data_IF_074373976506
#
_entry.id   IF_074373976506
#
_cell.length_a   1.000
_cell.length_b   1.000
_cell.length_c   1.000
_cell.angle_alpha   90.00
_cell.angle_beta   90.00
_cell.angle_gamma   90.00
#
_symmetry.space_group_name_H-M   'P 1'
#
loop_
_entity.id
_entity.type
_entity.pdbx_description
1 polymer ?
#
# COMPACT_ATOMS: atom_id res chain seq x y z
N UNK A 1 16.20 15.01 -11.71
CA UNK A 1 15.37 13.89 -11.11
C UNK A 1 16.13 12.87 -10.90
N UNK A 2 15.80 12.70 -9.80
CA UNK A 2 16.76 11.91 -8.70
C UNK A 2 15.55 10.52 -8.40
N UNK A 3 16.40 9.44 -8.37
CA UNK A 3 16.11 8.07 -8.48
C UNK A 3 15.16 8.02 -7.11
N UNK A 4 15.83 8.86 -6.24
CA UNK A 4 15.03 8.86 -4.56
C UNK A 4 13.91 9.12 -4.17
N UNK A 5 13.29 9.86 -5.65
CA UNK A 5 11.96 10.34 -4.84
C UNK A 5 10.79 9.40 -6.07
N UNK A 6 11.05 8.36 -6.52
CA UNK A 6 10.39 7.28 -6.80
C UNK A 6 10.34 6.31 -6.42
N UNK A 7 11.68 6.05 -5.34
CA UNK A 7 11.91 5.07 -4.46
C UNK A 7 10.77 5.09 -3.57
N UNK A 8 10.68 6.24 -2.50
CA UNK A 8 9.56 6.80 -1.58
C UNK A 8 8.13 6.76 -2.46
N UNK A 9 7.64 7.03 -3.34
CA UNK A 9 6.82 6.50 -3.80
C UNK A 9 6.66 5.34 -3.88
N UNK A 10 7.44 4.71 -4.61
CA UNK A 10 7.21 2.68 -4.49
C UNK A 10 6.79 2.15 -3.37
N UNK A 11 7.55 2.82 -2.36
CA UNK A 11 7.42 2.43 -0.83
C UNK A 11 6.32 2.79 0.17
N UNK A 12 6.09 4.12 0.28
CA UNK A 12 4.24 4.10 -0.01
C UNK A 12 3.37 3.58 -0.10
N UNK A 13 3.50 3.41 -1.29
CA UNK A 13 2.51 2.28 -2.12
C UNK A 13 2.13 0.67 -2.01
N UNK A 14 3.66 0.30 -1.87
CA UNK A 14 3.95 -1.49 -1.61
C UNK A 14 3.71 -1.52 -0.23
N UNK A 15 4.04 -0.31 0.68
CA UNK A 15 4.09 -0.80 2.34
C UNK A 15 2.82 -0.33 2.53
N UNK A 16 1.75 0.65 1.93
CA UNK A 16 0.74 1.10 2.15
C UNK A 16 -0.40 -0.09 2.04
N UNK A 17 -0.62 -0.46 0.46
CA UNK A 17 -1.30 -1.25 0.02
C UNK A 17 -1.53 -0.98 -1.34
N UNK A 18 -1.60 -2.10 -2.50
CA UNK A 18 -1.93 -1.53 -3.63
C UNK A 18 -3.52 -1.28 -4.01
N UNK A 19 -3.57 -0.66 -4.65
CA UNK A 19 -5.14 -0.57 -5.20
C UNK A 19 -6.17 -0.11 -3.74
N UNK A 20 -5.62 1.04 -3.07
CA UNK A 20 -6.64 2.00 -2.48
C UNK A 20 -5.71 3.17 -1.87
N UNK A 21 -6.74 4.24 -1.88
CA UNK A 21 -6.05 5.59 -1.45
C UNK A 21 -5.30 5.75 -0.52
N UNK A 22 -5.70 5.11 1.19
CA UNK A 22 -5.48 4.68 1.95
C UNK A 22 -4.16 3.97 2.18
N UNK A 23 -3.31 3.43 1.89
CA UNK A 23 -2.39 3.08 1.25
C UNK A 23 -1.41 3.70 1.76
N UNK A 24 -1.57 4.44 0.89
CA UNK A 24 -0.18 5.48 0.09
C UNK A 24 0.35 6.70 1.48
N UNK A 25 -1.23 6.92 2.09
CA UNK A 25 -1.07 7.54 3.50
C UNK A 25 -0.61 7.12 4.59
N UNK A 26 -1.12 5.63 4.60
CA UNK A 26 -0.11 4.70 5.67
C UNK A 26 1.09 4.67 5.52
N UNK A 27 1.44 4.43 3.99
CA UNK A 27 2.86 4.23 4.11
C UNK A 27 3.78 5.81 3.91
N UNK A 28 3.12 6.47 4.01
CA UNK A 28 3.90 7.97 3.66
C UNK A 28 3.87 8.20 5.36
N UNK A 29 3.13 8.14 6.20
CA UNK A 29 3.15 8.09 7.99
C UNK A 29 4.52 6.96 8.71
N UNK A 30 4.54 5.98 7.75
CA UNK A 30 5.45 4.86 8.08
C UNK A 30 6.56 5.52 7.61
N UNK A 31 6.84 6.22 6.35
CA UNK A 31 8.10 6.59 6.03
C UNK A 31 8.71 7.66 6.50
N UNK A 32 7.78 8.58 6.89
CA UNK A 32 7.70 9.69 7.86
C UNK A 32 8.27 9.76 9.32
N UNK A 33 7.37 8.49 10.06
CA UNK A 33 8.39 8.32 10.98
C UNK A 33 9.61 8.03 11.00
N UNK A 34 9.61 6.73 10.00
CA UNK A 34 11.31 6.61 9.70
C UNK A 34 12.41 7.26 9.07
N UNK A 35 12.23 8.03 8.80
CA UNK A 35 12.87 9.23 8.51
C UNK A 35 13.00 10.24 9.54
N UNK A 36 11.74 10.53 10.39
CA UNK A 36 12.17 11.51 11.54
C UNK A 36 13.03 10.89 12.59
N UNK A 37 13.01 9.45 13.00
CA UNK A 37 13.68 8.97 13.79
C UNK A 37 15.46 8.61 13.53
N UNK A 38 15.46 8.31 11.88
CA UNK A 38 16.77 8.17 11.42
C UNK A 38 17.68 9.51 10.86
N UNK A 39 16.69 10.63 10.52
CA UNK A 39 17.27 11.73 10.14
C UNK A 39 19.00 12.33 11.12
N UNK A 40 18.87 11.97 11.94
CA UNK A 40 20.39 12.28 13.19
C UNK A 40 21.09 11.58 12.85
N UNK A 41 21.36 10.17 12.22
CA UNK A 41 22.40 9.20 11.35
C UNK A 41 23.41 9.31 10.44
N UNK A 42 22.91 10.11 9.40
CA UNK A 42 23.47 9.83 8.19
C UNK A 42 23.08 9.18 7.35
N UNK A 43 23.25 8.58 6.43
CA UNK A 43 23.16 7.63 5.25
C UNK A 43 22.16 6.28 5.55
N UNK A 44 22.37 6.39 7.17
CA UNK A 44 21.99 5.05 7.69
C UNK A 44 20.12 5.05 7.61
N UNK A 45 19.39 5.77 7.48
CA UNK A 45 18.28 6.14 6.96
C UNK A 45 17.49 5.01 6.05
N UNK A 46 18.37 5.12 4.71
CA UNK A 46 18.19 4.11 3.78
C UNK A 46 18.76 2.16 4.22
N UNK A 47 19.03 2.18 5.00
CA UNK A 47 19.51 0.83 5.77
C UNK A 47 18.37 0.81 6.60
N UNK A 48 17.90 1.07 7.53
CA UNK A 48 16.68 1.08 8.22
C UNK A 48 15.51 1.48 7.20
N UNK A 49 14.88 2.11 6.45
CA UNK A 49 13.72 2.54 5.31
C UNK A 49 13.77 1.27 4.46
N UNK A 50 14.79 0.90 4.44
CA UNK A 50 14.69 -0.94 3.38
C UNK A 50 14.58 -1.68 4.15
N UNK A 51 15.08 -2.13 5.30
CA UNK A 51 15.23 -2.53 6.25
C UNK A 51 13.46 -3.13 6.49
N UNK A 52 12.77 -1.86 7.24
CA UNK A 52 11.71 -1.92 7.61
C UNK A 52 10.53 -2.03 6.23
N UNK A 53 10.76 -1.42 4.87
CA UNK A 53 10.33 -1.95 3.69
C UNK A 53 10.12 -3.25 3.55
N UNK A 54 11.26 -4.12 4.30
CA UNK A 54 11.19 -5.59 3.69
C UNK A 54 10.51 -6.27 4.95
N UNK A 55 10.96 -5.95 6.08
CA UNK A 55 10.12 -6.49 6.73
C UNK A 55 8.30 -6.29 6.90
N UNK A 56 7.56 -5.17 6.50
CA UNK A 56 6.35 -4.93 6.07
C UNK A 56 5.98 -5.88 5.28
N UNK A 57 6.83 -5.45 4.06
CA UNK A 57 6.57 -6.59 2.44
C UNK A 57 6.57 -8.27 2.97
N UNK A 58 7.30 -8.82 3.75
CA UNK A 58 7.05 -9.89 4.32
C UNK A 58 5.73 -9.93 5.19
N UNK A 59 6.44 -8.91 6.33
CA UNK A 59 4.75 -9.43 7.75
C UNK A 59 3.37 -9.31 6.53
N UNK A 60 3.30 -8.38 6.08
CA UNK A 60 1.79 -8.09 5.24
C UNK A 60 2.32 -7.74 3.77
N UNK A 61 1.92 -9.41 3.51
CA UNK A 61 1.80 -9.16 2.03
C UNK A 61 1.08 -8.42 0.93
N UNK A 62 -0.48 -8.78 1.45
CA UNK A 62 -1.15 -7.37 1.20
C UNK A 62 -1.52 -5.87 1.45
N UNK A 63 -0.18 -5.37 2.14
CA UNK A 63 -0.22 -4.06 2.71
C UNK A 63 -0.67 -4.05 4.46
N UNK A 64 -0.50 -2.76 5.11
CA UNK A 64 -1.07 -2.31 5.99
C UNK A 64 -2.67 -2.67 5.91
N UNK A 65 -2.91 -1.50 4.89
CA UNK A 65 -4.57 -1.59 4.97
C UNK A 65 -5.01 -2.77 4.29
N UNK A 66 -4.15 -3.65 3.49
CA UNK A 66 -5.26 -4.74 3.14
C UNK A 66 -5.52 -6.05 4.58
N UNK A 67 -4.34 -6.16 5.39
CA UNK A 67 -4.83 -6.35 6.83
C UNK A 67 -5.37 -6.05 7.38
N UNK A 68 -5.70 -5.19 8.24
CA UNK A 68 -6.72 -4.22 8.37
C UNK A 68 -8.16 -3.89 7.75
N UNK A 69 -7.92 -4.14 6.39
CA UNK A 69 -9.57 -4.67 5.88
C UNK A 69 -10.12 -5.77 6.10
N UNK A 70 -9.09 -6.63 6.16
CA UNK A 70 -9.25 -8.47 6.59
C UNK A 70 -9.74 -8.74 7.84
N UNK A 71 -9.02 -7.74 8.58
CA UNK A 71 -9.37 -8.21 10.09
C UNK A 71 -10.59 -6.90 10.90
N UNK A 72 -10.76 -5.99 10.04
CA UNK A 72 -11.60 -4.67 10.66
C UNK A 72 -13.09 -4.75 9.75
N UNK A 73 -13.23 -5.70 8.38
CA UNK A 73 -14.06 -5.56 7.51
C UNK A 73 -14.54 -3.95 6.48
N UNK A 74 -13.55 -3.35 7.16
CA UNK A 74 -13.70 -2.16 6.60
C UNK A 74 -13.40 -1.76 5.34
N UNK A 75 -14.10 -2.21 3.64
CA UNK A 75 -14.10 -1.95 2.84
C UNK A 75 -14.59 -0.43 2.06
N UNK A 76 -13.60 0.53 2.45
CA UNK A 76 -13.13 1.82 2.24
C UNK A 76 -13.96 2.23 0.86
N UNK A 77 -13.20 1.90 -0.01
CA UNK A 77 -13.53 1.76 -1.32
C UNK A 77 -13.20 0.70 -2.35
N UNK A 78 -14.49 -0.24 -2.47
CA UNK A 78 -14.16 -1.01 -3.59
C UNK A 78 -13.60 -0.67 -5.04
N UNK A 79 -12.19 -0.84 -5.10
CA UNK A 79 -12.01 -0.61 -6.51
C UNK A 79 -12.16 -2.24 -7.25
N UNK A 80 -13.11 -2.66 -7.10
CA UNK A 80 -13.75 -4.31 -7.47
C UNK A 80 -14.73 -4.09 -8.37
N UNK A 81 -14.35 -4.26 -9.79
CA UNK A 81 -15.24 -4.17 -10.80
C UNK A 81 -16.19 -5.54 -10.99
N UNK A 82 -17.54 -5.16 -9.95
CA UNK A 82 -18.62 -6.68 -10.37
C UNK A 82 -19.03 -6.30 -12.03
N UNK A 83 -18.16 -7.22 -12.73
CA UNK A 83 -18.70 -7.55 -14.20
C UNK A 83 -20.07 -7.95 -14.07
N UNK A 84 -21.26 -7.46 -14.02
CA UNK A 84 -22.99 -7.91 -14.37
C UNK A 84 -22.69 -8.69 -15.34
N UNK A 85 -22.73 -10.16 -15.27
CA UNK A 85 -23.08 -10.68 -16.81
C UNK A 85 -24.43 -10.28 -16.90
N UNK A 86 -24.64 -9.46 -18.07
CA UNK A 86 -26.10 -9.19 -18.72
C UNK A 86 -26.40 -10.52 -18.99
N UNK A 87 -27.58 -11.09 -18.21
CA UNK A 87 -28.24 -12.34 -18.28
C UNK A 87 -28.99 -11.74 -19.79
N UNK A 88 -28.58 -12.91 -20.81
CA UNK A 88 -29.20 -12.70 -22.27
C UNK A 88 -30.43 -13.63 -21.83
N UNK A 89 -31.92 -13.66 -21.24
CA UNK A 89 -32.54 -14.10 -21.26
C UNK A 89 -33.73 -13.81 -22.43
N UNK A 90 -33.26 -14.45 -23.19
CA UNK A 90 -34.38 -15.65 -23.74
C UNK A 90 -35.44 -15.58 -24.62
N UNK A 91 -35.76 -16.21 -25.93
CA UNK A 91 -36.72 -16.40 -26.54
C UNK A 91 -37.68 -14.73 -27.22
N UNK A 92 -36.90 -14.88 -28.56
CA UNK A 92 -37.98 -14.44 -29.11
C UNK A 92 -38.39 -15.68 -29.85
N UNK A 93 -39.00 -16.28 -29.83
CA UNK A 93 -39.72 -17.40 -30.61
C UNK A 93 -40.38 -16.95 -31.93
#
# INVERSE_FOLDING_TARGET
FSVQWSAYMIFMVLVGGLGTFEGPILGAILLFAIQTTFTQGGPWYLVGLGATAALFALALPRGLWGTVEERLGLRLLPVGYRVVEARRDETAA
#
